data_IF_963172142864
#
_entry.id   IF_963172142864
#
_cell.length_a   1.000
_cell.length_b   1.000
_cell.length_c   1.000
_cell.angle_alpha   90.00
_cell.angle_beta   90.00
_cell.angle_gamma   90.00
#
_symmetry.space_group_name_H-M   'P 1'
#
loop_
_entity.id
_entity.type
_entity.pdbx_description
1 polymer ?
#
# COMPACT_ATOMS: atom_id res chain seq x y z
N UNK A 1 0.32 -0.94 2.88
CA UNK A 1 0.84 -2.17 2.18
C UNK A 1 -0.49 -2.30 0.92
N UNK A 2 0.42 -2.32 -0.21
CA UNK A 2 -0.27 -2.43 -1.47
C UNK A 2 -0.45 -3.78 -2.00
N UNK A 3 -1.98 -4.09 -1.91
CA UNK A 3 -2.21 -5.67 -3.11
C UNK A 3 -3.09 -5.67 -4.38
N UNK A 4 -2.65 -6.66 -5.21
CA UNK A 4 -3.69 -6.28 -5.70
C UNK A 4 -4.77 -7.87 -5.53
N UNK A 5 -5.75 -7.31 -6.41
CA UNK A 5 -6.83 -8.04 -6.29
C UNK A 5 -7.32 -9.26 -6.93
N UNK A 6 -6.51 -9.32 -7.95
CA UNK A 6 -6.60 -10.32 -8.91
C UNK A 6 -5.54 -11.50 -8.58
N UNK A 7 -4.39 -11.53 -7.69
CA UNK A 7 -3.17 -11.70 -7.38
C UNK A 7 -3.83 -13.34 -7.32
N UNK A 8 -3.48 -13.81 -8.29
CA UNK A 8 -3.68 -15.72 -7.97
C UNK A 8 -2.03 -16.45 -7.77
N UNK A 9 -1.42 -15.59 -7.16
CA UNK A 9 0.26 -16.38 -6.99
C UNK A 9 0.07 -16.00 -5.00
N UNK A 10 -1.17 -14.82 -4.94
CA UNK A 10 -1.02 -14.84 -3.36
C UNK A 10 -2.29 -14.52 -3.22
N UNK A 11 -3.04 -15.20 -2.82
CA UNK A 11 -5.41 -14.81 -3.31
C UNK A 11 -4.96 -13.43 -1.92
N UNK A 12 -5.81 -12.85 -2.60
CA UNK A 12 -6.70 -11.64 -1.45
C UNK A 12 -6.63 -11.63 -0.23
N UNK A 13 -7.61 -13.05 0.01
CA UNK A 13 -7.88 -13.42 1.81
C UNK A 13 -6.38 -13.38 2.28
N UNK A 14 -5.27 -14.09 1.81
CA UNK A 14 -4.01 -13.51 2.45
C UNK A 14 -3.12 -12.26 2.66
N UNK A 15 -3.63 -11.37 1.82
CA UNK A 15 -3.32 -9.63 1.87
C UNK A 15 -4.48 -9.28 2.70
N UNK A 16 -5.52 -10.09 3.27
CA UNK A 16 -6.78 -9.59 4.00
C UNK A 16 -5.74 -9.98 5.51
N UNK A 17 -5.42 -11.15 5.90
CA UNK A 17 -5.20 -11.92 7.13
C UNK A 17 -3.88 -11.12 7.35
N UNK A 18 -2.76 -11.02 6.61
CA UNK A 18 -1.77 -9.81 6.46
C UNK A 18 -1.95 -8.41 7.07
N UNK A 19 -2.74 -7.78 6.40
CA UNK A 19 -3.82 -6.92 6.83
C UNK A 19 -4.28 -6.54 8.46
N UNK A 20 -4.79 -7.60 9.01
CA UNK A 20 -5.15 -7.94 10.01
C UNK A 20 -3.96 -8.29 11.05
N UNK A 21 -3.27 -9.00 10.72
CA UNK A 21 -2.17 -9.29 11.99
C UNK A 21 -0.75 -8.23 11.67
N UNK A 22 -0.55 -7.62 10.63
CA UNK A 22 0.80 -6.38 10.92
C UNK A 22 -0.03 -4.80 10.98
N UNK A 23 -1.34 -5.00 11.09
CA UNK A 23 -2.36 -3.42 11.69
C UNK A 23 -1.46 -2.39 11.05
N UNK A 24 -1.13 -2.59 9.22
CA UNK A 24 -0.65 -1.46 8.49
C UNK A 24 -1.53 -0.08 8.99
N UNK A 25 -0.88 1.25 8.94
CA UNK A 25 -1.78 2.32 9.07
C UNK A 25 -2.39 2.88 7.54
N UNK A 26 -2.15 2.06 6.85
CA UNK A 26 -2.62 2.19 5.02
C UNK A 26 -2.76 1.27 4.26
N UNK A 27 -3.67 0.62 4.19
CA UNK A 27 -3.64 -0.33 3.06
C UNK A 27 -4.79 -0.01 1.64
N UNK A 28 -4.01 -0.54 0.42
CA UNK A 28 -4.67 -0.65 -0.78
C UNK A 28 -4.58 -1.35 -1.24
N UNK A 29 -6.19 -1.63 -1.94
CA UNK A 29 -6.03 -3.24 -2.81
C UNK A 29 -6.17 -2.54 -4.16
N UNK A 30 -5.59 -3.20 -5.17
CA UNK A 30 -5.64 -2.19 -6.49
C UNK A 30 -7.16 -3.57 -7.18
N UNK A 31 -7.92 -2.60 -7.72
CA UNK A 31 -8.38 -3.66 -9.05
C UNK A 31 -7.93 -3.93 -10.23
N UNK A 32 -8.14 -4.99 -10.50
CA UNK A 32 -7.49 -5.15 -12.09
C UNK A 32 -6.12 -5.39 -12.27
N UNK A 33 -5.72 -6.09 -10.90
CA UNK A 33 -4.05 -6.12 -10.73
C UNK A 33 -4.05 -6.96 -9.97
N UNK A 34 -2.99 -8.24 -10.40
CA UNK A 34 -2.25 -9.27 -10.17
C UNK A 34 -1.35 -9.02 -9.11
N UNK A 35 -0.36 -9.89 -9.26
CA UNK A 35 0.84 -10.61 -8.51
C UNK A 35 1.81 -8.88 -8.03
N UNK A 36 2.34 -8.57 -9.09
CA UNK A 36 3.11 -7.33 -10.02
C UNK A 36 2.54 -6.15 -9.62
N UNK A 37 1.59 -5.00 -8.61
CA UNK A 37 1.16 -4.09 -8.43
C UNK A 37 2.28 -3.09 -9.03
N UNK A 38 3.72 -3.09 -8.70
CA UNK A 38 4.26 -1.80 -9.07
C UNK A 38 4.65 -2.25 -10.65
N UNK A 39 4.43 -3.13 -11.48
CA UNK A 39 4.73 -3.54 -12.99
C UNK A 39 3.13 -3.17 -13.46
N UNK A 40 2.24 -3.57 -13.03
CA UNK A 40 0.94 -3.53 -13.81
C UNK A 40 -0.02 -2.35 -13.64
N UNK A 41 0.05 -1.62 -12.62
CA UNK A 41 -0.41 -0.25 -12.00
C UNK A 41 0.71 0.54 -11.89
N UNK A 42 1.46 0.08 -12.30
CA UNK A 42 3.36 1.65 -12.21
C UNK A 42 2.23 3.20 -11.51
N UNK A 43 1.68 3.44 -12.50
CA UNK A 43 1.58 5.04 -12.55
C UNK A 43 0.56 5.22 -10.71
N UNK A 44 -0.33 4.11 -10.23
CA UNK A 44 -1.11 4.19 -8.97
C UNK A 44 -0.12 3.79 -7.97
N UNK A 45 0.28 2.94 -8.34
CA UNK A 45 1.49 2.61 -6.90
C UNK A 45 2.49 3.82 -6.81
N UNK A 46 3.27 4.77 -8.02
CA UNK A 46 3.80 5.34 -7.79
C UNK A 46 3.23 6.68 -6.76
N UNK A 47 1.74 7.38 -7.16
CA UNK A 47 1.36 8.10 -6.65
C UNK A 47 0.71 7.84 -5.29
N UNK A 48 0.56 6.44 -4.96
CA UNK A 48 0.58 5.93 -3.45
C UNK A 48 1.69 6.01 -2.58
N UNK A 49 3.07 5.72 -3.23
CA UNK A 49 4.20 6.18 -2.97
C UNK A 49 4.97 7.14 -2.38
N UNK A 50 4.04 8.18 -3.43
CA UNK A 50 4.73 9.78 -3.23
C UNK A 50 3.89 10.45 -2.32
N UNK A 51 2.14 10.00 -2.12
CA UNK A 51 1.36 10.27 -0.74
C UNK A 51 1.80 9.47 0.46
N UNK A 52 2.45 8.31 0.39
CA UNK A 52 3.05 8.27 1.93
C UNK A 52 4.30 8.86 2.42
N UNK A 53 5.22 9.29 1.60
CA UNK A 53 6.28 9.63 1.60
C UNK A 53 6.05 11.35 1.97
N UNK A 54 5.07 11.82 1.34
CA UNK A 54 5.19 13.18 1.74
C UNK A 54 4.38 13.12 3.08
N UNK A 55 3.04 12.24 3.35
CA UNK A 55 2.94 12.37 4.84
C UNK A 55 3.79 11.90 5.68
N UNK A 56 4.24 10.82 5.66
CA UNK A 56 5.82 10.87 6.51
C UNK A 56 6.53 12.15 7.20
N UNK A 57 6.88 12.76 6.12
CA UNK A 57 7.85 13.92 6.18
C UNK A 57 6.85 14.94 7.40
N UNK A 58 5.99 14.93 6.69
CA UNK A 58 4.92 16.33 7.29
C UNK A 58 4.31 15.75 8.76
N UNK A 59 4.42 14.29 9.05
CA UNK A 59 4.14 14.18 10.48
C UNK A 59 5.96 13.75 11.54
N UNK A 60 6.69 13.71 10.98
CA UNK A 60 7.98 14.07 11.76
C UNK A 60 8.46 15.50 11.49
N UNK A 61 8.11 16.54 11.00
CA UNK A 61 8.12 17.40 10.99
C UNK A 61 6.98 18.36 12.21
N UNK A 62 6.08 17.69 12.07
CA UNK A 62 4.74 17.90 12.99
C UNK A 62 5.15 17.60 14.36
N UNK A 63 5.64 16.13 14.69
CA UNK A 63 6.46 15.54 15.99
C UNK A 63 8.12 16.54 16.25
N UNK A 64 8.92 17.09 15.60
CA UNK A 64 9.77 17.50 15.36
C UNK A 64 9.79 19.58 16.56
N UNK A 65 8.89 19.87 16.56
CA UNK A 65 8.08 20.62 16.79
C UNK A 65 7.06 20.96 18.36
N UNK A 66 7.34 19.61 18.71
CA UNK A 66 6.18 19.57 20.02
C UNK A 66 7.43 19.37 21.13
#
# INVERSE_FOLDING_TARGET
MIWGRDNFILPLSAGEEFCRRLNPNRAEIIDGCGHLPMREKYQEVNRLMDSFIEETHKSESAAATV
#
